data_IF_602469405240
#
_entry.id   IF_602469405240
#
_cell.length_a   1.000
_cell.length_b   1.000
_cell.length_c   1.000
_cell.angle_alpha   90.00
_cell.angle_beta   90.00
_cell.angle_gamma   90.00
#
_symmetry.space_group_name_H-M   'P 1'
#
loop_
_entity.id
_entity.type
_entity.pdbx_description
1 polymer ?
#
# COMPACT_ATOMS: atom_id res chain seq x y z
N UNK A 1 -7.33 -16.31 -17.86
CA UNK A 1 -8.39 -16.58 -17.64
C UNK A 1 -7.98 -16.99 -15.39
N UNK A 2 -6.83 -17.14 -15.66
CA UNK A 2 -6.71 -17.21 -14.10
C UNK A 2 -6.08 -15.70 -12.93
N UNK A 3 -5.64 -14.74 -13.72
CA UNK A 3 -5.16 -13.42 -13.32
C UNK A 3 -5.81 -13.15 -13.10
N UNK A 4 -7.18 -12.73 -13.31
CA UNK A 4 -8.88 -11.93 -13.06
C UNK A 4 -9.07 -12.19 -11.95
N UNK A 5 -9.35 -13.88 -11.72
CA UNK A 5 -9.84 -14.02 -10.16
C UNK A 5 -8.58 -13.60 -9.05
N UNK A 6 -7.46 -14.00 -9.02
CA UNK A 6 -6.63 -13.94 -8.02
C UNK A 6 -6.20 -11.91 -7.93
N UNK A 7 -6.33 -11.01 -9.03
CA UNK A 7 -6.45 -9.99 -8.81
C UNK A 7 -7.92 -9.26 -7.73
N UNK A 8 -8.71 -10.11 -8.17
CA UNK A 8 -9.97 -9.51 -7.50
C UNK A 8 -10.08 -10.68 -5.50
N UNK A 9 -9.34 -11.68 -5.72
CA UNK A 9 -9.28 -11.90 -4.05
C UNK A 9 -8.13 -11.48 -3.51
N UNK A 10 -7.16 -10.51 -4.21
CA UNK A 10 -6.42 -9.43 -3.35
C UNK A 10 -6.68 -7.70 -3.32
N UNK A 11 -8.06 -7.11 -4.36
CA UNK A 11 -8.76 -6.65 -3.99
C UNK A 11 -9.95 -6.85 -2.75
N UNK A 12 -10.43 -7.63 -2.90
CA UNK A 12 -11.33 -8.19 -2.13
C UNK A 12 -10.87 -7.77 0.20
N UNK A 13 -9.37 -8.70 -0.07
CA UNK A 13 -8.60 -8.98 1.31
C UNK A 13 -8.43 -7.48 1.62
N UNK A 14 -7.96 -6.83 0.26
CA UNK A 14 -7.61 -5.26 0.85
C UNK A 14 -8.68 -4.20 0.79
N UNK A 15 -10.15 -4.60 0.55
CA UNK A 15 -10.86 -4.12 0.76
C UNK A 15 -11.45 -4.56 2.35
N UNK A 16 -11.17 -5.99 2.93
CA UNK A 16 -11.49 -5.97 4.09
C UNK A 16 -10.90 -5.61 5.15
N UNK A 17 -9.93 -5.34 4.98
CA UNK A 17 -8.78 -4.80 5.68
C UNK A 17 -9.05 -3.64 5.99
N UNK A 18 -9.10 -2.64 4.31
CA UNK A 18 -9.49 -1.02 4.94
C UNK A 18 -10.87 -0.85 5.56
N UNK A 19 -11.76 -1.75 5.63
CA UNK A 19 -13.04 -1.72 6.22
C UNK A 19 -12.92 -1.71 7.34
N UNK A 20 -11.41 -2.80 8.63
CA UNK A 20 -11.48 -2.55 9.57
C UNK A 20 -10.45 -1.70 10.04
N UNK A 21 -10.00 -0.77 9.40
CA UNK A 21 -9.27 0.27 9.65
C UNK A 21 -9.94 1.46 9.17
N UNK A 22 -11.05 1.60 8.73
CA UNK A 22 -11.48 2.88 8.94
C UNK A 22 -13.24 3.06 10.31
N UNK A 23 -13.05 1.66 10.60
CA UNK A 23 -14.28 1.31 12.10
C UNK A 23 -15.71 2.43 11.29
N UNK A 24 -16.07 2.17 10.21
CA UNK A 24 -17.51 3.12 9.72
C UNK A 24 -18.48 2.37 10.34
N UNK A 25 -19.07 2.46 10.73
CA UNK A 25 -20.67 2.13 11.03
C UNK A 25 -21.29 1.84 9.35
N UNK A 26 -21.49 0.34 9.49
CA UNK A 26 -22.42 0.18 7.75
C UNK A 26 -23.75 0.83 7.87
N UNK A 27 -24.35 0.62 8.71
CA UNK A 27 -25.78 1.83 8.63
C UNK A 27 -25.42 2.44 8.39
N UNK A 28 -24.97 3.91 9.02
CA UNK A 28 -24.53 5.31 8.75
C UNK A 28 -23.98 5.30 7.73
N UNK A 29 -23.24 4.83 7.29
CA UNK A 29 -22.77 4.62 6.06
C UNK A 29 -23.87 4.37 5.06
N UNK A 30 -24.34 3.38 4.93
CA UNK A 30 -26.13 2.92 3.97
C UNK A 30 -26.41 4.42 3.77
N UNK A 31 -27.01 4.92 5.10
CA UNK A 31 -27.63 6.01 4.92
C UNK A 31 -27.37 7.44 4.05
N UNK A 32 -25.86 7.30 4.61
CA UNK A 32 -25.30 8.53 4.06
C UNK A 32 -25.30 8.22 2.33
N UNK A 33 -24.60 7.20 1.82
CA UNK A 33 -24.72 6.95 0.40
C UNK A 33 -26.40 7.04 -0.15
N UNK A 34 -27.29 6.56 0.60
CA UNK A 34 -28.73 6.84 0.17
C UNK A 34 -29.08 8.10 0.00
N UNK A 35 -28.59 9.21 0.83
CA UNK A 35 -29.22 10.73 0.75
C UNK A 35 -27.89 11.35 -0.12
N UNK A 36 -26.77 10.91 -0.60
CA UNK A 36 -25.77 11.49 -1.06
C UNK A 36 -26.46 10.95 -2.59
N UNK A 37 -26.97 9.71 -3.00
CA UNK A 37 -27.42 9.39 -4.17
C UNK A 37 -28.62 10.00 -4.41
N UNK A 38 -29.19 10.69 -4.12
CA UNK A 38 -30.74 11.00 -4.23
C UNK A 38 -29.77 12.88 -4.38
N UNK A 39 -28.67 13.14 -3.84
CA UNK A 39 -27.92 14.55 -4.21
C UNK A 39 -27.95 14.69 -5.43
N UNK A 40 -26.97 13.20 -6.25
CA UNK A 40 -26.37 13.31 -7.16
C UNK A 40 -27.05 12.49 -8.18
N UNK A 41 -28.06 12.46 -8.45
CA UNK A 41 -29.17 11.75 -9.53
C UNK A 41 -28.91 13.24 -10.46
N UNK A 42 -28.77 14.36 -10.57
CA UNK A 42 -29.03 15.27 -11.45
C UNK A 42 -27.04 15.43 -11.82
N UNK A 43 -25.92 14.94 -11.57
CA UNK A 43 -24.85 14.95 -11.86
C UNK A 43 -24.10 13.57 -12.58
N UNK A 44 -23.53 13.42 -13.77
CA UNK A 44 -22.30 12.31 -13.77
C UNK A 44 -21.14 12.32 -13.31
N UNK A 45 -21.17 11.62 -12.17
CA UNK A 45 -19.30 11.75 -11.21
C UNK A 45 -18.78 9.99 -12.84
N UNK A 46 -17.89 11.12 -13.53
CA UNK A 46 -16.85 10.17 -13.77
C UNK A 46 -16.20 9.64 -13.10
N UNK A 47 -14.89 10.43 -12.20
CA UNK A 47 -13.76 9.99 -11.38
C UNK A 47 -14.33 10.31 -9.92
N UNK A 48 -13.62 9.51 -9.31
CA UNK A 48 -13.34 9.55 -7.72
C UNK A 48 -13.05 10.81 -6.77
N UNK A 49 -12.30 11.76 -7.77
CA UNK A 49 -11.63 12.83 -7.19
C UNK A 49 -12.81 13.87 -7.72
N UNK A 50 -13.70 13.82 -8.59
CA UNK A 50 -14.86 14.79 -8.74
C UNK A 50 -15.69 14.41 -7.58
N UNK A 51 -16.01 13.04 -7.59
CA UNK A 51 -16.73 12.96 -5.65
C UNK A 51 -16.59 13.71 -4.68
N UNK A 52 -14.61 13.23 -4.27
CA UNK A 52 -14.55 14.09 -3.93
C UNK A 52 -14.05 15.48 -3.11
N UNK A 53 -14.59 16.41 -4.73
CA UNK A 53 -14.62 17.71 -4.85
C UNK A 53 -16.04 17.78 -4.26
N UNK A 54 -16.82 16.97 -4.79
CA UNK A 54 -18.75 17.67 -4.14
C UNK A 54 -19.11 17.43 -3.06
N UNK A 55 -18.41 16.60 -2.34
CA UNK A 55 -18.25 15.86 -0.45
C UNK A 55 -17.47 16.66 0.21
N UNK A 56 -16.34 16.86 -0.26
CA UNK A 56 -15.83 18.25 0.28
C UNK A 56 -16.49 19.01 1.34
N UNK A 57 -17.25 19.91 0.66
CA UNK A 57 -17.94 21.17 1.20
C UNK A 57 -18.63 20.88 2.44
N UNK A 58 -18.98 18.96 2.31
CA UNK A 58 -20.28 18.42 3.13
C UNK A 58 -19.83 17.59 4.45
N UNK A 59 -18.35 17.83 4.25
CA UNK A 59 -17.70 16.80 4.83
C UNK A 59 -18.19 16.34 6.40
N UNK A 60 -18.99 17.56 7.04
CA UNK A 60 -19.39 17.23 8.44
C UNK A 60 -20.59 16.49 8.51
N UNK A 61 -21.44 16.49 7.23
CA UNK A 61 -23.00 15.91 6.96
C UNK A 61 -22.85 14.33 6.56
N UNK A 62 -21.42 13.99 6.13
CA UNK A 62 -20.91 12.68 5.49
C UNK A 62 -19.20 11.80 5.94
N UNK A 63 -19.58 12.54 7.13
CA UNK A 63 -17.91 11.59 7.93
C UNK A 63 -17.53 10.23 7.47
N UNK A 64 -18.45 9.22 7.37
CA UNK A 64 -18.00 7.74 7.06
C UNK A 64 -17.60 8.51 5.14
N UNK A 65 -18.67 8.95 4.57
CA UNK A 65 -18.47 8.72 3.08
C UNK A 65 -16.81 9.34 2.78
N UNK A 66 -16.76 10.26 3.79
CA UNK A 66 -15.43 11.22 3.27
C UNK A 66 -14.05 10.55 3.55
N UNK A 67 -14.19 9.52 4.96
CA UNK A 67 -13.60 8.38 4.90
C UNK A 67 -12.80 7.76 4.32
N UNK A 68 -14.12 7.10 3.57
CA UNK A 68 -14.15 6.06 2.54
C UNK A 68 -13.56 6.68 1.04
N UNK A 69 -13.85 8.03 0.46
CA UNK A 69 -13.54 8.76 -0.45
C UNK A 69 -11.88 8.83 -0.39
N UNK A 70 -11.76 9.30 0.99
CA UNK A 70 -10.17 9.81 1.43
C UNK A 70 -9.42 8.69 1.50
N UNK A 71 -9.94 6.98 1.69
CA UNK A 71 -9.15 6.01 1.91
C UNK A 71 -8.40 6.02 0.57
N UNK A 72 -10.09 5.79 -0.38
CA UNK A 72 -10.10 5.30 -2.20
C UNK A 72 -9.05 5.90 -3.03
N UNK A 73 -8.86 7.86 -2.24
CA UNK A 73 -7.95 8.11 -3.05
C UNK A 73 -6.56 7.81 -2.78
N UNK A 74 -5.95 7.44 -1.21
CA UNK A 74 -5.12 7.38 -0.59
C UNK A 74 -4.16 5.85 -1.03
N UNK A 75 -5.24 4.91 -1.07
CA UNK A 75 -5.06 3.65 -1.78
C UNK A 75 -4.55 4.13 -2.95
N UNK A 76 -3.27 4.11 -3.73
CA UNK A 76 -3.37 3.80 -4.90
C UNK A 76 -3.37 2.52 -5.78
N UNK A 77 -4.69 2.99 -6.14
CA UNK A 77 -4.72 1.97 -7.39
C UNK A 77 -3.80 1.96 -8.68
N UNK A 78 -2.78 2.34 -8.15
CA UNK A 78 -1.18 2.64 -9.21
C UNK A 78 -0.76 0.77 -8.77
N UNK A 79 -0.99 0.38 -9.75
CA UNK A 79 -0.05 -1.19 -10.15
C UNK A 79 1.28 -0.52 -9.82
N UNK A 80 2.06 0.42 -10.39
CA UNK A 80 3.35 0.77 -10.65
C UNK A 80 4.14 0.43 -9.56
N UNK A 81 3.36 0.83 -8.47
CA UNK A 81 4.28 1.12 -7.21
C UNK A 81 4.45 -0.28 -6.67
N UNK A 82 3.35 -1.55 -6.97
CA UNK A 82 3.04 -2.93 -6.72
C UNK A 82 4.22 -3.95 -7.43
N UNK A 83 4.02 -3.26 -9.09
CA UNK A 83 5.17 -3.61 -10.47
C UNK A 83 6.70 -3.40 -9.97
N UNK A 84 6.63 -2.45 -9.35
CA UNK A 84 7.56 -1.84 -8.99
C UNK A 84 8.76 -2.97 -8.01
N UNK A 85 7.53 -3.40 -6.84
CA UNK A 85 7.99 -3.76 -5.85
C UNK A 85 8.22 -5.70 -6.09
N UNK A 86 7.52 -5.77 -7.41
CA UNK A 86 7.51 -7.13 -7.76
C UNK A 86 8.51 -7.49 -8.91
N UNK A 87 8.95 -6.32 -9.15
CA UNK A 87 9.90 -6.86 -10.35
C UNK A 87 11.03 -6.41 -9.95
N UNK A 88 11.26 -5.65 -8.62
CA UNK A 88 12.42 -5.48 -7.72
C UNK A 88 12.76 -7.16 -6.51
N UNK A 89 11.88 -7.84 -6.53
CA UNK A 89 11.55 -8.55 -6.07
C UNK A 89 11.76 -10.12 -7.04
N UNK A 90 11.52 -10.21 -8.09
CA UNK A 90 12.02 -11.10 -8.47
C UNK A 90 13.24 -11.17 -9.35
N UNK A 91 14.00 -10.09 -9.25
CA UNK A 91 15.20 -9.96 -9.51
C UNK A 91 16.34 -10.54 -8.42
N UNK A 92 15.79 -10.22 -7.21
CA UNK A 92 16.46 -10.35 -5.66
C UNK A 92 16.04 -12.33 -5.51
N UNK A 93 15.12 -12.77 -5.84
CA UNK A 93 14.30 -14.09 -5.56
C UNK A 93 14.83 -15.12 -6.80
N UNK A 94 16.26 -15.18 -6.86
CA UNK A 94 16.68 -15.91 -8.10
C UNK A 94 16.16 -17.67 -7.86
N UNK A 95 16.04 -18.53 -8.73
CA UNK A 95 16.27 -20.23 -8.55
C UNK A 95 17.74 -20.50 -7.80
N UNK A 96 18.53 -19.87 -7.23
CA UNK A 96 19.54 -20.70 -6.27
C UNK A 96 19.21 -19.83 -5.16
N UNK A 97 18.59 -18.67 -4.47
CA UNK A 97 17.84 -18.24 -3.62
C UNK A 97 16.66 -18.08 -2.91
N UNK A 98 15.87 -19.60 -3.48
CA UNK A 98 14.46 -19.54 -3.31
C UNK A 98 14.12 -20.29 -2.07
N UNK A 99 15.18 -20.44 -1.13
CA UNK A 99 14.92 -20.98 0.17
C UNK A 99 15.77 -19.65 1.23
N UNK A 100 15.36 -18.50 0.85
CA UNK A 100 15.70 -17.27 1.68
C UNK A 100 14.56 -17.03 2.70
N UNK A 101 14.90 -17.03 4.32
CA UNK A 101 13.39 -16.51 4.89
C UNK A 101 12.62 -15.16 4.36
N UNK A 102 11.77 -15.17 4.89
CA UNK A 102 10.60 -13.79 4.19
C UNK A 102 11.47 -12.49 4.56
N UNK A 103 11.78 -12.20 5.78
CA UNK A 103 12.49 -11.33 6.14
C UNK A 103 13.50 -10.55 5.92
N UNK A 104 14.72 -11.49 5.88
CA UNK A 104 15.70 -11.28 4.23
C UNK A 104 15.14 -10.39 3.22
N UNK A 105 14.72 -11.51 2.31
CA UNK A 105 13.88 -11.02 1.35
C UNK A 105 13.33 -9.40 1.64
N UNK A 106 12.27 -8.73 2.42
CA UNK A 106 11.80 -8.05 2.70
C UNK A 106 12.83 -7.06 2.58
N UNK A 107 13.86 -7.25 3.71
CA UNK A 107 15.34 -6.19 4.09
C UNK A 107 15.48 -5.94 2.54
N UNK A 108 16.02 -6.89 1.88
CA UNK A 108 16.61 -6.81 0.27
C UNK A 108 15.71 -6.18 -1.06
N UNK A 109 14.33 -6.14 -1.02
CA UNK A 109 13.28 -5.42 -1.36
C UNK A 109 13.76 -4.17 -1.25
N UNK A 110 13.48 -3.41 0.46
CA UNK A 110 13.80 -2.45 0.53
C UNK A 110 14.65 -1.64 0.33
N UNK A 111 15.85 -2.04 0.61
CA UNK A 111 17.04 -1.52 0.05
C UNK A 111 17.29 -1.42 -1.77
N UNK A 112 16.29 -2.92 -2.30
CA UNK A 112 16.47 -1.95 -3.88
C UNK A 112 15.81 -1.28 -4.39
N UNK A 113 14.38 -0.84 -3.72
CA UNK A 113 13.47 -0.14 -3.97
C UNK A 113 14.00 1.92 -3.60
N UNK A 114 14.60 1.56 -2.34
CA UNK A 114 15.21 2.65 -1.86
C UNK A 114 16.33 3.05 -2.22
N UNK A 115 17.01 2.78 -3.24
CA UNK A 115 18.97 3.04 -3.93
C UNK A 115 19.02 4.17 -4.10
N UNK A 116 18.13 5.34 -3.97
CA UNK A 116 18.53 6.33 -3.78
C UNK A 116 19.16 7.20 -2.58
N UNK A 117 18.62 6.72 -1.58
CA UNK A 117 19.42 7.09 -0.11
C UNK A 117 20.55 6.78 -0.15
N UNK A 118 21.02 7.48 0.54
CA UNK A 118 22.96 7.63 0.38
C UNK A 118 23.20 7.25 1.87
N UNK A 119 23.27 5.93 1.82
CA UNK A 119 23.67 4.39 3.31
C UNK A 119 25.54 4.97 3.13
N UNK A 120 25.82 5.67 4.83
CA UNK A 120 26.74 5.14 5.30
C UNK A 120 27.73 4.47 5.46
N UNK A 121 28.19 3.64 4.21
CA UNK A 121 28.68 2.10 4.48
C UNK A 121 29.88 1.51 5.64
N UNK A 122 30.51 2.98 6.27
CA UNK A 122 31.51 3.05 7.16
C UNK A 122 30.68 3.01 8.38
N UNK A 123 29.83 3.98 8.49
CA UNK A 123 28.74 3.49 10.24
C UNK A 123 28.13 2.40 10.06
N UNK A 124 27.85 1.90 8.93
CA UNK A 124 27.17 -0.18 8.99
C UNK A 124 28.26 -1.16 9.21
N UNK A 125 29.49 -0.90 8.53
CA UNK A 125 30.92 -1.67 9.10
C UNK A 125 31.35 -1.47 10.53
N UNK A 126 31.11 -0.22 11.29
CA UNK A 126 31.74 0.10 12.77
C UNK A 126 30.24 -0.91 13.25
N UNK A 127 29.29 -0.56 13.06
CA UNK A 127 28.04 -0.79 13.77
C UNK A 127 28.19 -2.71 13.53
N UNK A 128 27.95 -2.88 12.27
CA UNK A 128 28.28 -4.83 12.65
C UNK A 128 29.40 -5.07 12.92
N UNK A 129 30.36 -5.08 13.21
CA UNK A 129 32.17 -5.20 13.90
C UNK A 129 31.62 -4.84 14.91
N UNK A 130 30.93 -3.89 15.46
CA UNK A 130 30.65 -3.90 17.17
C UNK A 130 29.79 -4.84 17.65
N UNK A 131 28.70 -5.37 16.93
CA UNK A 131 27.73 -6.52 17.29
C UNK A 131 28.15 -7.48 17.19
N UNK A 132 29.09 -8.08 15.75
CA UNK A 132 29.71 -8.96 15.61
C UNK A 132 30.99 -9.07 16.33
N UNK A 133 31.47 -9.33 17.54
CA UNK A 133 33.04 -9.26 18.20
C UNK A 133 33.99 -10.55 17.51
N UNK A 134 33.21 -11.55 16.89
CA UNK A 134 34.04 -12.40 15.95
C UNK A 134 34.55 -12.49 14.55
N UNK A 135 33.53 -11.83 14.23
CA UNK A 135 33.48 -11.76 12.58
C UNK A 135 34.76 -10.90 11.87
N UNK A 136 35.65 -12.06 11.44
CA UNK A 136 36.75 -11.80 10.73
C UNK A 136 36.33 -11.48 9.41
N UNK A 137 36.21 -10.23 8.92
CA UNK A 137 36.05 -10.15 7.45
C UNK A 137 37.37 -8.73 7.52
N UNK A 138 38.31 -9.67 7.04
CA UNK A 138 39.32 -8.50 6.38
C UNK A 138 39.30 -8.21 5.36
N UNK A 139 39.29 -7.01 5.07
CA UNK A 139 38.62 -6.35 3.91
C UNK A 139 40.28 -5.80 3.18
N UNK A 140 40.79 -6.20 2.92
CA UNK A 140 41.73 -6.06 1.44
C UNK A 140 41.66 -4.89 0.88
#
# INVERSE_FOLDING_TARGET
>A
MTLTIRMLNYLKVFVECLAIHINCDKNHLFNEIQVLRSMLVNKELSNVTELYHEIKPLREAFPNMMSMVKAALTIPVSSATCERVFSKMKLIKTRLRNTMADERLSNLCILSIERDFQVNFQQIIEQFSASHKNSRIMLH
#
